data_IF_986898014439
#
_entry.id   IF_986898014439
#
_cell.length_a   1.000
_cell.length_b   1.000
_cell.length_c   1.000
_cell.angle_alpha   90.00
_cell.angle_beta   90.00
_cell.angle_gamma   90.00
#
_symmetry.space_group_name_H-M   'P 1'
#
loop_
_entity.id
_entity.type
_entity.pdbx_description
1 polymer ?
#
# COMPACT_ATOMS: atom_id res chain seq x y z
N UNK A 1 7.03 6.90 -1.80
CA UNK A 1 6.15 7.07 -2.54
C UNK A 1 5.95 6.81 -4.20
N UNK A 2 6.63 7.64 -4.98
CA UNK A 2 6.80 7.44 -6.41
C UNK A 2 7.09 6.26 -6.55
N UNK A 3 7.80 4.93 -6.22
CA UNK A 3 8.22 3.69 -6.37
C UNK A 3 6.42 2.95 -6.22
N UNK A 4 5.79 3.30 -4.83
CA UNK A 4 4.51 2.43 -4.82
C UNK A 4 3.46 2.96 -5.53
N UNK A 5 3.85 4.05 -6.59
CA UNK A 5 2.77 4.64 -7.44
C UNK A 5 3.17 3.96 -8.56
N UNK A 6 4.25 3.88 -9.04
CA UNK A 6 4.75 2.94 -10.16
C UNK A 6 4.57 1.42 -10.28
N UNK A 7 4.76 0.79 -9.38
CA UNK A 7 3.80 -0.10 -8.97
C UNK A 7 2.69 -0.75 -8.78
N UNK A 8 1.77 0.29 -7.83
CA UNK A 8 0.15 0.44 -8.57
C UNK A 8 0.21 -0.02 -10.02
N UNK A 9 0.35 1.22 -10.89
CA UNK A 9 0.18 1.45 -12.04
C UNK A 9 0.47 0.40 -13.32
N UNK A 10 1.77 -0.28 -12.57
CA UNK A 10 2.25 -1.47 -13.51
C UNK A 10 1.07 -2.51 -13.20
N UNK A 11 0.68 -2.85 -11.72
CA UNK A 11 -0.22 -4.29 -11.85
C UNK A 11 -1.17 -3.98 -12.42
N UNK A 12 -1.94 -2.32 -12.62
CA UNK A 12 -3.66 -2.08 -13.18
C UNK A 12 -3.50 -2.63 -14.49
N UNK A 13 -1.97 -1.83 -15.14
CA UNK A 13 -1.83 -2.11 -16.74
C UNK A 13 -2.01 -3.51 -16.37
N UNK A 14 -1.28 -4.52 -15.98
CA UNK A 14 -0.87 -6.23 -16.01
C UNK A 14 -2.55 -6.79 -15.81
N UNK A 15 -3.24 -6.29 -15.02
CA UNK A 15 -4.64 -6.70 -14.64
C UNK A 15 -5.13 -6.69 -16.08
N UNK A 16 -5.60 -5.49 -16.26
CA UNK A 16 -5.97 -4.97 -17.71
C UNK A 16 -5.92 -5.59 -18.67
N UNK A 17 -4.74 -6.05 -18.98
CA UNK A 17 -4.09 -6.86 -20.03
C UNK A 17 -4.24 -8.57 -19.71
N UNK A 18 -4.64 -8.79 -18.65
CA UNK A 18 -4.86 -10.34 -18.57
C UNK A 18 -6.48 -10.55 -17.96
N UNK A 19 -6.93 -9.18 -17.95
CA UNK A 19 -8.48 -9.32 -17.32
C UNK A 19 -9.67 -10.19 -18.07
N UNK A 20 -9.19 -10.66 -19.32
CA UNK A 20 -10.23 -11.71 -20.12
C UNK A 20 -9.57 -13.40 -19.71
N UNK A 21 -8.59 -13.41 -19.36
CA UNK A 21 -8.09 -14.59 -18.55
C UNK A 21 -8.10 -14.89 -16.96
N UNK A 22 -8.54 -13.63 -16.70
CA UNK A 22 -8.40 -13.60 -14.48
C UNK A 22 -9.76 -14.09 -14.30
N UNK A 23 -9.61 -15.08 -13.57
CA UNK A 23 -10.84 -15.54 -12.80
C UNK A 23 -10.76 -14.63 -11.76
N UNK A 24 -12.53 -14.72 -11.21
CA UNK A 24 -13.07 -13.35 -10.39
C UNK A 24 -12.32 -13.19 -9.06
N UNK A 25 -11.94 -14.42 -8.00
CA UNK A 25 -10.54 -14.37 -7.17
C UNK A 25 -9.55 -13.54 -7.39
N UNK A 26 -8.64 -14.49 -8.51
CA UNK A 26 -7.56 -13.40 -9.11
C UNK A 26 -7.24 -12.10 -9.20
N UNK A 27 -8.72 -11.69 -9.63
CA UNK A 27 -9.04 -10.15 -9.81
C UNK A 27 -9.00 -9.51 -8.53
N UNK A 28 -10.05 -10.11 -7.48
CA UNK A 28 -10.25 -9.46 -6.18
C UNK A 28 -8.88 -9.40 -4.84
N UNK A 29 -7.80 -10.08 -5.29
CA UNK A 29 -6.57 -10.48 -5.05
C UNK A 29 -6.00 -9.44 -5.42
N UNK A 30 -5.99 -9.29 -6.37
CA UNK A 30 -4.72 -8.30 -7.09
C UNK A 30 -5.36 -6.11 -6.57
N UNK A 31 -6.86 -6.40 -6.47
CA UNK A 31 -7.04 -5.10 -5.48
C UNK A 31 -7.25 -5.03 -4.20
N UNK A 32 -7.15 -6.28 -3.42
CA UNK A 32 -7.37 -5.94 -2.24
C UNK A 32 -5.60 -6.27 -1.34
N UNK A 33 -4.67 -6.54 -1.98
CA UNK A 33 -3.60 -6.53 -1.92
C UNK A 33 -2.48 -5.58 -1.65
N UNK A 34 -3.02 -4.33 -2.79
CA UNK A 34 -2.10 -3.19 -2.74
C UNK A 34 -2.38 -2.43 -1.68
N UNK A 35 -4.05 -2.51 -1.52
CA UNK A 35 -5.09 -1.39 -0.59
C UNK A 35 -4.69 -2.05 1.13
N UNK A 36 -4.36 -3.61 1.19
CA UNK A 36 -3.66 -3.82 2.27
C UNK A 36 -2.24 -3.30 2.88
N UNK A 37 -1.16 -3.17 2.06
CA UNK A 37 0.13 -3.08 1.80
C UNK A 37 0.21 -1.88 1.92
N UNK A 38 -0.99 -0.88 1.54
CA UNK A 38 -0.63 0.91 1.82
C UNK A 38 -1.62 1.27 3.31
N UNK A 39 -2.61 0.11 3.54
CA UNK A 39 -2.95 0.56 5.19
C UNK A 39 -1.67 0.30 5.86
N UNK A 40 -1.20 -0.54 5.71
CA UNK A 40 0.01 -0.63 6.99
C UNK A 40 1.09 -0.11 6.48
N UNK A 41 1.19 0.13 5.51
CA UNK A 41 2.07 1.69 5.20
C UNK A 41 1.73 2.66 5.68
N UNK A 42 0.72 3.30 5.43
CA UNK A 42 0.41 4.40 6.56
C UNK A 42 0.56 4.10 7.94
N UNK A 43 -0.10 3.36 8.52
CA UNK A 43 -0.52 2.85 9.72
C UNK A 43 1.18 2.97 11.01
N UNK A 44 2.00 2.18 9.57
CA UNK A 44 3.09 1.74 10.36
C UNK A 44 4.33 3.61 10.30
N UNK A 45 4.22 4.64 9.45
CA UNK A 45 4.55 5.62 9.24
C UNK A 45 3.64 6.43 10.26
N UNK A 46 2.62 6.41 10.44
CA UNK A 46 1.20 7.47 11.61
C UNK A 46 2.29 6.35 13.05
N UNK A 47 2.65 5.61 13.21
CA UNK A 47 3.03 4.70 14.69
C UNK A 47 4.63 5.50 14.77
N UNK A 48 5.56 5.75 13.52
CA UNK A 48 7.01 6.01 14.02
C UNK A 48 6.83 7.64 14.30
N UNK A 49 5.69 8.43 13.92
CA UNK A 49 5.52 10.25 13.90
C UNK A 49 5.41 10.18 15.35
N UNK A 50 4.29 9.19 15.60
CA UNK A 50 3.92 9.35 17.10
C UNK A 50 4.77 8.62 18.02
N UNK A 51 5.84 8.09 17.92
CA UNK A 51 6.93 7.93 18.49
C UNK A 51 7.70 8.60 18.77
N UNK A 52 8.54 9.33 17.69
CA UNK A 52 9.35 10.48 17.82
C UNK A 52 8.44 11.65 18.33
N UNK A 53 7.27 12.30 18.40
CA UNK A 53 6.69 12.90 18.93
C UNK A 53 6.92 12.90 20.58
N UNK A 54 6.83 11.74 20.98
CA UNK A 54 6.57 11.33 22.33
C UNK A 54 8.32 11.40 23.08
N UNK A 55 9.01 10.81 22.58
CA UNK A 55 10.37 11.36 22.54
C UNK A 55 11.30 12.60 22.95
N UNK A 56 10.40 13.30 21.86
CA UNK A 56 10.62 15.17 21.89
C UNK A 56 9.70 15.56 23.07
N UNK A 57 8.90 15.34 23.83
CA UNK A 57 8.37 15.88 24.65
C UNK A 57 8.86 15.61 26.04
N UNK A 58 9.41 14.47 26.05
CA UNK A 58 10.04 13.57 27.28
C UNK A 58 11.86 14.75 27.60
N UNK A 59 11.92 14.79 26.37
CA UNK A 59 13.44 15.49 26.10
C UNK A 59 13.54 17.17 26.74
N UNK A 60 12.28 17.73 27.10
CA UNK A 60 12.20 19.15 27.49
C UNK A 60 11.51 19.19 28.49
#
# INVERSE_FOLDING_TARGET
MFLCFTLIGLDIIFVSLKYNSLTFPEFSAAFIFPIVLMSVYVAYGAKQENRERQLSAECE
#
